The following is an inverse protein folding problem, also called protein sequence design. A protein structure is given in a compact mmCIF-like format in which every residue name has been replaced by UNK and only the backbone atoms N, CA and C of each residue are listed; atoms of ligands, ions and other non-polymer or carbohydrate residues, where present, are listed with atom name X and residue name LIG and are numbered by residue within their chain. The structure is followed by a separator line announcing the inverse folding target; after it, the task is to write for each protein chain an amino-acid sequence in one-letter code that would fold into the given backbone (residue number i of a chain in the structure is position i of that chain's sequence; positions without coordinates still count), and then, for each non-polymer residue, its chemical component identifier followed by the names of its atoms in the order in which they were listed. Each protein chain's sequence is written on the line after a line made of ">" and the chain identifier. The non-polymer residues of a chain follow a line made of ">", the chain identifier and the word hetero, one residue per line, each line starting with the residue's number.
data_IF_392915586376
#
_entry.id   IF_392915586376
#
_cell.length_a   1.000
_cell.length_b   1.000
_cell.length_c   1.000
_cell.angle_alpha   90.00
_cell.angle_beta   90.00
_cell.angle_gamma   90.00
#
_symmetry.space_group_name_H-M   'P 1'
#
loop_
_entity.id
_entity.type
_entity.pdbx_description
1 polymer ?
#
# COMPACT_ATOMS: atom_id res chain seq x y z
N UNK A 1 -13.28 -16.71 2.99
CA UNK A 1 -13.11 -16.23 1.40
C UNK A 1 -12.69 -14.64 1.39
N UNK A 2 -11.88 -14.58 0.74
CA UNK A 2 -11.36 -12.92 0.39
C UNK A 2 -12.14 -12.74 -0.35
N UNK A 3 -12.79 -11.59 -0.30
CA UNK A 3 -13.59 -10.76 -1.46
C UNK A 3 -13.13 -10.11 -2.22
N UNK A 4 -12.23 -10.32 -2.94
CA UNK A 4 -11.20 -9.26 -4.14
C UNK A 4 -12.53 -8.07 -4.43
N UNK A 5 -12.22 -6.95 -3.41
CA UNK A 5 -12.99 -6.18 -3.70
C UNK A 5 -11.95 -5.54 -5.11
N UNK A 6 -12.97 -5.19 -5.75
CA UNK A 6 -12.48 -4.45 -7.25
C UNK A 6 -11.77 -2.57 -7.32
N UNK A 7 -11.00 -2.54 -6.98
CA UNK A 7 -10.71 -1.27 -6.39
C UNK A 7 -10.73 -0.34 -7.78
N UNK A 8 -11.69 0.25 -7.93
CA UNK A 8 -12.34 1.35 -9.07
C UNK A 8 -10.84 2.09 -8.76
N UNK A 9 -10.63 2.90 -10.33
CA UNK A 9 -9.69 4.11 -10.15
C UNK A 9 -10.61 5.37 -10.09
N UNK A 10 -10.13 6.48 -9.51
CA UNK A 10 -10.62 7.69 -9.42
C UNK A 10 -11.49 8.62 -10.62
N UNK A 11 -12.24 8.77 -10.99
CA UNK A 11 -12.88 9.91 -11.85
C UNK A 11 -13.15 11.21 -11.40
N UNK A 12 -12.91 11.74 -10.33
CA UNK A 12 -13.47 12.96 -9.43
C UNK A 12 -12.06 13.73 -10.56
N UNK A 13 -12.68 14.84 -11.18
CA UNK A 13 -11.92 16.28 -11.69
C UNK A 13 -11.27 17.02 -10.31
N UNK A 14 -12.00 17.40 -9.24
CA UNK A 14 -11.82 17.88 -7.95
C UNK A 14 -11.84 17.26 -6.62
N UNK A 15 -11.57 16.22 -6.29
CA UNK A 15 -11.70 15.20 -5.02
C UNK A 15 -11.67 16.29 -3.86
N UNK A 16 -12.69 16.41 -2.66
CA UNK A 16 -12.87 17.17 -1.83
C UNK A 16 -11.56 16.81 -0.52
N UNK A 17 -10.73 15.05 -0.77
CA UNK A 17 -9.86 15.10 0.06
C UNK A 17 -9.44 13.35 -0.77
N UNK A 18 -8.21 13.29 0.07
CA UNK A 18 -7.82 11.46 -0.08
C UNK A 18 -7.33 11.10 1.53
N UNK A 19 -7.55 9.34 1.40
CA UNK A 19 -7.22 8.96 2.95
C UNK A 19 -6.44 8.10 2.43
N UNK A 20 -5.33 7.44 2.87
CA UNK A 20 -4.49 6.41 3.18
C UNK A 20 -5.52 5.22 3.37
N UNK A 21 -5.90 4.04 2.52
CA UNK A 21 -5.91 2.65 2.40
C UNK A 21 -5.23 1.69 2.11
N UNK A 22 -4.61 0.24 2.55
CA UNK A 22 -4.03 -0.80 2.54
C UNK A 22 -4.50 -1.80 2.39
N UNK A 23 -3.84 -2.96 1.50
CA UNK A 23 -3.79 -4.08 1.28
C UNK A 23 -3.20 -5.04 1.73
N UNK A 24 -3.45 -6.72 1.26
CA UNK A 24 -1.53 -7.06 1.53
C UNK A 24 -0.58 -7.09 0.38
N UNK A 25 -0.47 -6.26 -0.47
CA UNK A 25 0.18 -5.73 -1.43
C UNK A 25 0.86 -4.60 -0.84
N UNK A 26 0.55 -3.57 -0.64
CA UNK A 26 1.07 -2.09 -0.07
C UNK A 26 -0.35 -1.21 0.28
N UNK A 27 -0.01 -0.40 -0.06
CA UNK A 27 -0.96 1.03 0.61
C UNK A 27 -1.04 1.95 -0.98
N UNK A 28 -2.35 2.64 -1.27
CA UNK A 28 -2.67 3.82 -1.65
C UNK A 28 -3.20 4.50 -1.33
N UNK A 29 -3.64 5.87 -1.82
CA UNK A 29 -4.80 6.99 -1.49
C UNK A 29 -5.88 6.94 -2.26
N UNK A 30 -6.98 6.78 -1.41
CA UNK A 30 -8.50 6.59 -2.40
C UNK A 30 -9.05 8.18 -2.04
N UNK A 31 -9.86 8.49 -3.02
CA UNK A 31 -10.69 9.40 -2.87
C UNK A 31 -11.73 9.61 -2.02
N UNK A 32 -11.77 10.75 -1.03
CA UNK A 32 -13.39 10.50 -0.04
C UNK A 32 -14.69 11.00 -0.33
N UNK A 33 -14.34 11.17 -2.05
CA UNK A 33 -15.91 11.21 -2.83
C UNK A 33 -16.41 9.94 -3.25
N UNK A 34 -15.48 9.09 -4.23
CA UNK A 34 -15.97 7.81 -4.90
C UNK A 34 -15.68 6.67 -3.96
N UNK A 35 -14.39 6.81 -3.38
CA UNK A 35 -13.38 5.74 -2.32
C UNK A 35 -12.66 5.21 -3.58
N UNK A 36 -12.56 5.05 -4.69
CA UNK A 36 -11.81 4.76 -5.92
C UNK A 36 -10.03 5.26 -5.75
N UNK A 37 -9.52 4.48 -6.26
CA UNK A 37 -7.75 4.88 -6.04
C UNK A 37 -7.66 6.06 -6.86
N UNK A 38 -6.44 6.75 -6.44
CA UNK A 38 -5.87 7.75 -7.18
C UNK A 38 -4.90 7.31 -7.72
N UNK A 39 -5.20 7.32 -8.95
CA UNK A 39 -3.81 6.48 -10.05
C UNK A 39 -2.53 6.26 -9.89
N UNK A 40 -1.65 7.36 -9.63
CA UNK A 40 -0.53 7.69 -8.86
C UNK A 40 0.02 7.40 -7.68
N UNK A 41 -0.55 6.68 -6.78
CA UNK A 41 -0.13 6.44 -5.08
C UNK A 41 0.00 5.41 -4.32
N UNK A 42 -0.15 4.66 -5.85
CA UNK A 42 -0.17 2.75 -5.24
C UNK A 42 1.27 2.24 -4.76
N UNK A 43 1.76 2.28 -3.65
CA UNK A 43 2.74 2.32 -3.20
C UNK A 43 3.45 0.63 -2.86
N UNK A 44 3.73 -0.23 -3.37
CA UNK A 44 3.92 -1.82 -2.28
C UNK A 44 4.67 -1.88 -0.97
N UNK A 45 4.46 -2.67 -0.37
CA UNK A 45 5.12 -2.89 0.94
C UNK A 45 7.02 -3.11 0.11
N UNK A 46 7.95 -2.81 0.24
CA UNK A 46 9.39 -2.86 0.36
C UNK A 46 9.52 -4.24 1.11
N UNK A 47 9.52 -5.77 0.57
CA UNK A 47 9.85 -6.82 1.46
C UNK A 47 8.96 -7.90 0.73
N UNK A 48 8.16 -7.95 -0.26
CA UNK A 48 7.64 -9.14 -1.20
C UNK A 48 8.21 -9.81 -1.73
N UNK A 49 9.90 -9.13 -2.18
CA UNK A 49 10.44 -10.03 -3.10
C UNK A 49 11.84 -10.50 -2.45
N UNK A 50 12.27 -9.89 -1.18
CA UNK A 50 13.34 -10.73 -0.93
C UNK A 50 13.48 -10.25 1.00
N UNK A 51 12.97 -11.52 1.48
CA UNK A 51 13.40 -11.47 3.00
C UNK A 51 14.84 -12.36 2.92
N UNK A 52 15.62 -11.16 2.62
CA UNK A 52 17.12 -11.10 3.31
C UNK A 52 16.80 -11.33 4.80
N UNK A 53 16.66 -12.01 5.03
CA UNK A 53 17.02 -12.67 6.56
C UNK A 53 18.58 -11.72 6.81
N UNK A 54 18.38 -10.58 7.55
CA UNK A 54 19.75 -9.66 7.97
C UNK A 54 19.95 -10.66 9.16
N UNK A 55 20.96 -11.13 9.14
CA UNK A 55 21.78 -12.52 10.04
C UNK A 55 22.40 -10.85 10.87
N UNK A 56 21.23 -11.15 12.35
CA UNK A 56 22.05 -9.88 13.24
C UNK A 56 23.00 -10.20 13.30
N UNK A 57 24.55 -9.83 12.88
CA UNK A 57 25.82 -10.43 13.96
C UNK A 57 25.92 -9.80 14.69
N UNK A 58 25.51 -10.57 15.75
CA UNK A 58 25.75 -9.98 17.44
C UNK A 58 26.91 -10.25 17.38
N UNK A 59 28.13 -9.57 17.21
CA UNK A 59 29.24 -9.59 17.29
C UNK A 59 29.21 -8.97 19.32
N UNK A 60 29.40 -10.14 19.52
CA UNK A 60 29.91 -10.18 21.41
C UNK A 60 31.45 -10.13 21.51
N UNK A 61 32.08 -9.23 21.36
CA UNK A 61 33.31 -9.28 22.12
C UNK A 61 33.42 -9.85 23.09
N UNK A 62 34.43 -10.99 23.37
CA UNK A 62 34.77 -11.55 24.76
C UNK A 62 36.36 -11.61 24.27
#
# INVERSE_FOLDING_TARGET
>A
MMMKKEVKQCQCEEPSGVHPETDQLGFWMACNDCGGRVAATYEYFEGFGEMKQRDVYYVKNE
#
